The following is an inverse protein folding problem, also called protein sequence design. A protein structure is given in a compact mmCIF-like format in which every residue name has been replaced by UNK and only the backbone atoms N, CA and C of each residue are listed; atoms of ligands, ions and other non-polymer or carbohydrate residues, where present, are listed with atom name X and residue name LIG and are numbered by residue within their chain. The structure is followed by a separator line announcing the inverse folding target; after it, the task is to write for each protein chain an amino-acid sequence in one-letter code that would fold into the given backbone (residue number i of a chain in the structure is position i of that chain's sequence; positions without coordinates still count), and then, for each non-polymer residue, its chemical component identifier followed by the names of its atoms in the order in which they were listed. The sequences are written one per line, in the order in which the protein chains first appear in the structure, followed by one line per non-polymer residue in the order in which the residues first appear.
data_IF_239023103244
#
_entry.id   IF_239023103244
#
_cell.length_a   1.000
_cell.length_b   1.000
_cell.length_c   1.000
_cell.angle_alpha   90.00
_cell.angle_beta   90.00
_cell.angle_gamma   90.00
#
_symmetry.space_group_name_H-M   'P 1'
#
loop_
_entity.id
_entity.type
_entity.pdbx_description
1 polymer ?
#
# COMPACT_ATOMS: atom_id res chain seq x y z
N UNK A 1 -7.45 -8.99 -16.77
CA UNK A 1 -6.59 -9.16 -15.40
C UNK A 1 -5.63 -10.57 -15.90
N UNK A 2 -4.70 -10.17 -15.64
CA UNK A 2 -4.01 -11.72 -15.77
C UNK A 2 -3.98 -12.62 -13.62
N UNK A 3 -3.54 -13.37 -13.90
CA UNK A 3 -3.23 -13.64 -12.14
C UNK A 3 -2.31 -12.29 -11.11
N UNK A 4 -1.15 -12.98 -12.36
CA UNK A 4 0.12 -11.57 -11.85
C UNK A 4 -0.77 -10.21 -11.55
N UNK A 5 -1.57 -9.96 -13.08
CA UNK A 5 -1.92 -8.41 -12.47
C UNK A 5 -2.79 -8.08 -11.16
N UNK A 6 -3.40 -9.27 -11.02
CA UNK A 6 -4.50 -9.53 -9.98
C UNK A 6 -3.69 -9.30 -8.35
N UNK A 7 -2.89 -9.77 -8.22
CA UNK A 7 -1.62 -10.46 -7.05
C UNK A 7 -1.21 -8.75 -7.09
N UNK A 8 -0.66 -8.08 -7.90
CA UNK A 8 -0.71 -6.84 -7.66
C UNK A 8 -1.60 -5.89 -7.58
N UNK A 9 -2.65 -5.93 -7.42
CA UNK A 9 -4.46 -5.15 -7.16
C UNK A 9 -4.60 -5.59 -5.71
N UNK A 10 -4.17 -6.62 -5.35
CA UNK A 10 -4.25 -7.25 -4.05
C UNK A 10 -3.52 -6.56 -3.02
N UNK A 11 -2.17 -6.37 -3.17
CA UNK A 11 -0.91 -6.06 -2.76
C UNK A 11 -1.25 -4.55 -2.42
N UNK A 12 -1.86 -3.82 -3.41
CA UNK A 12 -2.08 -2.24 -3.13
C UNK A 12 -3.55 -2.46 -2.55
N UNK A 13 -4.34 -2.83 -2.36
CA UNK A 13 -5.51 -3.15 -1.74
C UNK A 13 -5.24 -3.70 0.12
N UNK A 14 -3.90 -4.17 0.14
CA UNK A 14 -3.41 -4.37 1.78
C UNK A 14 -2.81 -3.28 2.20
N UNK A 15 -2.01 -2.44 1.40
CA UNK A 15 -1.58 -1.30 1.46
C UNK A 15 -2.25 -0.32 2.46
N UNK A 16 -2.96 0.18 1.29
CA UNK A 16 -4.70 0.72 1.94
C UNK A 16 -4.91 0.26 3.01
N UNK A 17 -5.10 -0.96 3.14
CA UNK A 17 -6.05 -1.28 4.28
C UNK A 17 -4.90 -1.10 5.66
N UNK A 18 -4.11 -1.24 6.04
CA UNK A 18 -2.92 -0.86 6.80
C UNK A 18 -2.91 0.25 6.91
N UNK A 19 -2.78 0.99 6.12
CA UNK A 19 -2.61 2.75 6.23
C UNK A 19 -4.37 3.00 6.78
N UNK A 20 -5.29 2.65 6.31
CA UNK A 20 -6.43 3.53 6.46
C UNK A 20 -7.21 2.53 7.85
N UNK A 21 -6.83 1.53 7.99
CA UNK A 21 -7.69 0.42 8.66
C UNK A 21 -7.62 0.00 9.83
N UNK A 22 -6.29 -0.61 10.06
CA UNK A 22 -5.32 -0.87 11.06
C UNK A 22 -4.99 0.38 11.74
N UNK A 23 -4.48 -0.37 13.70
CA UNK A 23 -3.99 0.75 14.04
C UNK A 23 -1.79 0.73 13.43
N UNK A 24 -1.87 2.07 13.16
CA UNK A 24 -0.48 2.44 12.47
C UNK A 24 -0.87 3.32 11.66
N UNK A 25 0.57 3.89 10.43
CA UNK A 25 0.65 4.02 9.55
C UNK A 25 1.83 3.93 8.62
N UNK A 26 1.50 3.19 7.40
CA UNK A 26 2.51 2.91 6.48
C UNK A 26 4.01 3.98 5.92
N UNK A 27 5.13 4.21 6.54
CA UNK A 27 6.27 4.88 6.59
C UNK A 27 7.76 4.56 5.93
N UNK A 28 8.28 4.68 5.09
CA UNK A 28 9.53 4.81 5.06
C UNK A 28 10.22 4.65 5.95
N UNK A 29 11.51 4.16 6.14
CA UNK A 29 12.50 3.94 6.88
C UNK A 29 13.40 5.42 7.64
N UNK A 30 13.45 5.35 8.42
CA UNK A 30 14.30 6.55 8.51
C UNK A 30 15.63 6.81 8.07
N UNK A 31 16.45 8.12 7.56
CA UNK A 31 17.79 8.26 7.00
C UNK A 31 18.84 7.51 7.54
N UNK A 32 18.69 7.59 8.98
CA UNK A 32 19.71 6.66 10.07
C UNK A 32 19.71 5.06 9.77
N UNK A 33 18.76 4.67 9.42
CA UNK A 33 18.08 3.44 9.28
C UNK A 33 18.46 2.86 8.44
N UNK A 34 18.50 3.52 6.87
CA UNK A 34 18.80 3.44 5.68
C UNK A 34 20.08 3.44 5.61
N UNK A 35 20.98 4.10 5.99
CA UNK A 35 21.99 4.33 6.23
C UNK A 35 23.52 3.26 6.96
N UNK A 36 22.71 2.83 7.81
CA UNK A 36 23.12 1.86 8.77
C UNK A 36 22.98 0.20 7.95
N UNK A 37 21.73 0.16 7.29
CA UNK A 37 21.77 -1.13 6.40
C UNK A 37 22.23 -0.85 5.03
N UNK A 38 22.27 0.16 4.41
CA UNK A 38 23.20 -0.01 3.31
C UNK A 38 21.59 0.00 1.92
N UNK A 39 20.54 0.70 2.62
CA UNK A 39 19.30 0.83 1.79
C UNK A 39 18.76 2.19 1.11
N UNK A 40 19.17 2.08 -0.42
CA UNK A 40 18.86 3.27 -1.36
C UNK A 40 17.24 3.80 -1.57
N UNK A 41 16.81 2.49 -1.54
CA UNK A 41 15.46 2.45 -1.86
C UNK A 41 14.38 2.80 -0.58
N UNK A 42 12.89 3.24 -1.17
CA UNK A 42 11.88 3.50 -0.27
C UNK A 42 11.41 2.29 0.47
N UNK A 43 10.59 1.76 0.91
CA UNK A 43 10.37 0.59 1.09
C UNK A 43 9.29 0.47 0.89
N UNK A 44 9.02 -0.80 0.13
CA UNK A 44 8.37 -0.94 -1.49
C UNK A 44 6.59 -0.83 -0.94
N UNK A 45 6.19 -0.71 0.75
CA UNK A 45 4.97 -0.62 0.60
C UNK A 45 4.57 1.19 0.93
N UNK A 46 4.89 1.71 0.95
CA UNK A 46 5.92 3.05 1.03
C UNK A 46 5.57 3.83 -0.10
N UNK A 47 6.38 3.06 -1.07
CA UNK A 47 6.77 3.26 -2.49
C UNK A 47 4.83 3.42 -3.27
N UNK A 48 4.26 2.06 -2.77
CA UNK A 48 3.32 1.57 -3.53
C UNK A 48 2.24 2.24 -3.04
N UNK A 49 1.96 2.81 -1.51
CA UNK A 49 1.10 3.79 -0.90
C UNK A 49 0.58 5.37 -1.59
N UNK A 50 2.50 5.93 -1.75
CA UNK A 50 2.66 7.22 -2.85
C UNK A 50 2.10 6.76 -4.06
N UNK A 51 2.39 5.80 -4.95
CA UNK A 51 1.51 6.09 -5.99
C UNK A 51 0.38 5.57 -6.10
N UNK A 52 -0.16 5.28 -5.15
CA UNK A 52 -1.75 4.93 -4.69
C UNK A 52 -2.50 6.15 -4.92
N UNK A 53 -1.96 7.07 -3.53
CA UNK A 53 -1.96 8.43 -3.61
C UNK A 53 -2.11 9.28 -4.36
N UNK A 54 -0.74 9.70 -5.50
CA UNK A 54 -0.70 10.49 -6.26
C UNK A 54 -1.39 9.84 -7.51
N UNK A 55 -1.96 8.72 -7.47
CA UNK A 55 -3.03 8.07 -8.92
C UNK A 55 -2.10 7.54 -9.93
N UNK A 56 -0.57 7.62 -9.87
CA UNK A 56 0.10 7.04 -10.51
C UNK A 56 -0.04 5.72 -10.96
N UNK A 57 -0.19 5.04 -9.44
CA UNK A 57 -0.41 3.43 -9.30
C UNK A 57 -1.71 3.06 -9.00
N UNK A 58 -3.15 3.58 -9.35
CA UNK A 58 -4.23 3.33 -8.78
C UNK A 58 -5.02 1.99 -8.98
N UNK A 59 -5.85 1.83 -7.98
CA UNK A 59 -6.18 0.10 -7.82
C UNK A 59 -7.47 0.06 -8.77
N UNK A 60 -7.16 -1.09 -9.54
CA UNK A 60 -8.01 -1.01 -10.81
C UNK A 60 -8.75 -2.66 -10.46
N UNK A 61 -9.39 -2.82 -9.66
CA UNK A 61 -10.50 -3.14 -8.92
C UNK A 61 -11.58 -2.83 -8.93
N UNK A 62 -12.78 -3.07 -9.18
CA UNK A 62 -13.90 -2.37 -9.07
C UNK A 62 -14.26 -2.65 -7.81
N UNK A 63 -14.96 -1.40 -6.78
CA UNK A 63 -15.69 -1.80 -5.49
C UNK A 63 -14.51 -2.12 -4.38
N UNK A 64 -13.52 -2.03 -4.75
CA UNK A 64 -11.87 -2.23 -4.07
C UNK A 64 -12.57 -1.53 -2.23
N UNK A 65 -12.90 -0.52 -2.11
CA UNK A 65 -13.25 0.23 -0.93
C UNK A 65 -14.18 -0.70 -0.50
N UNK A 66 -15.35 -0.44 -1.13
CA UNK A 66 -16.77 -1.01 -0.22
C UNK A 66 -16.40 -2.62 0.30
N UNK A 67 -15.56 -3.04 -0.33
CA UNK A 67 -14.38 -4.50 0.35
C UNK A 67 -14.19 -4.24 1.13
N UNK A 68 -13.32 -3.40 0.99
CA UNK A 68 -12.51 -2.90 2.42
C UNK A 68 -13.46 -2.79 3.73
N UNK A 69 -14.07 -1.57 3.39
CA UNK A 69 -15.28 -1.12 4.85
C UNK A 69 -15.26 -2.74 4.78
N UNK A 70 -16.25 -3.09 4.28
CA UNK A 70 -16.84 -4.03 4.56
C UNK A 70 -16.37 -5.37 5.69
N UNK A 71 -15.06 -5.54 5.37
CA UNK A 71 -14.73 -7.02 6.14
C UNK A 71 -13.21 -5.90 7.42
N UNK A 72 -13.31 -4.74 7.12
CA UNK A 72 -11.82 -4.37 7.57
C UNK A 72 -12.28 -3.08 8.32
N UNK A 73 -13.41 -2.61 8.15
CA UNK A 73 -14.17 -1.54 9.55
C UNK A 73 -13.19 -0.35 9.23
N UNK A 74 -13.20 0.08 7.94
CA UNK A 74 -12.21 1.45 7.45
C UNK A 74 -13.37 2.80 7.47
N UNK A 75 -12.98 3.63 8.62
CA UNK A 75 -13.99 4.48 8.53
C UNK A 75 -13.56 5.63 7.41
#
# INVERSE_FOLDING_TARGET
MTREDADVEVDKMTVVMHEKCMPGSVHDFTPEFKTMWHVDEAEPSFALLQGIQTGENPIRIDGWEALLAKYFGCE
#
